data_IF_072279353863
#
_entry.id   IF_072279353863
#
_cell.length_a   1.000
_cell.length_b   1.000
_cell.length_c   1.000
_cell.angle_alpha   90.00
_cell.angle_beta   90.00
_cell.angle_gamma   90.00
#
_symmetry.space_group_name_H-M   'P 1'
#
loop_
_entity.id
_entity.type
_entity.pdbx_description
1 polymer ?
#
# COMPACT_ATOMS: atom_id res chain seq x y z
N UNK A 1 0.36 -96.59 -6.06
CA UNK A 1 1.23 -95.73 -7.31
C UNK A 1 1.09 -94.55 -6.81
N UNK A 2 2.63 -93.79 -7.19
CA UNK A 2 2.70 -92.98 -6.56
C UNK A 2 2.43 -91.37 -6.81
N UNK A 3 2.34 -90.80 -5.16
CA UNK A 3 1.92 -89.89 -4.68
C UNK A 3 2.94 -88.77 -5.50
N UNK A 4 2.67 -87.51 -6.08
CA UNK A 4 3.30 -86.34 -6.21
C UNK A 4 2.76 -84.97 -5.44
N UNK A 5 3.79 -84.66 -4.38
CA UNK A 5 3.90 -83.45 -3.37
C UNK A 5 4.11 -82.68 -4.19
N UNK A 6 3.62 -81.47 -4.55
CA UNK A 6 3.95 -79.88 -5.33
C UNK A 6 4.09 -79.05 -3.76
N UNK A 7 5.55 -78.74 -3.32
CA UNK A 7 6.31 -77.59 -2.90
C UNK A 7 5.14 -76.13 -3.23
N UNK A 8 4.59 -75.63 -2.25
CA UNK A 8 4.63 -73.94 -2.83
C UNK A 8 5.19 -73.11 -2.04
N UNK A 9 5.72 -72.62 -2.11
CA UNK A 9 7.71 -71.48 -1.97
C UNK A 9 6.45 -70.40 -1.92
N UNK A 10 6.00 -69.97 -1.00
CA UNK A 10 5.19 -68.60 -0.99
C UNK A 10 6.95 -67.13 -0.78
N UNK A 11 6.27 -66.19 -1.62
CA UNK A 11 7.21 -65.25 -1.77
C UNK A 11 6.76 -63.74 -1.01
N UNK A 12 7.27 -63.36 0.41
CA UNK A 12 6.52 -62.39 0.75
C UNK A 12 6.97 -61.38 0.18
N UNK A 13 6.11 -60.72 -0.21
CA UNK A 13 6.69 -59.18 -0.74
C UNK A 13 6.16 -58.02 0.15
N UNK A 14 7.15 -57.24 0.21
CA UNK A 14 7.71 -56.58 1.43
C UNK A 14 7.11 -55.07 0.66
N UNK A 15 6.02 -54.59 0.89
CA UNK A 15 5.88 -53.34 0.66
C UNK A 15 6.37 -52.53 1.11
N UNK A 16 7.71 -51.26 0.79
CA UNK A 16 7.60 -50.53 1.23
C UNK A 16 7.32 -48.87 0.40
N UNK A 17 6.06 -48.63 1.78
CA UNK A 17 5.39 -47.25 1.53
C UNK A 17 5.66 -46.37 1.81
N UNK A 18 6.73 -45.85 0.78
CA UNK A 18 7.48 -44.57 1.07
C UNK A 18 6.29 -42.87 0.94
N UNK A 19 6.12 -42.82 2.24
CA UNK A 19 5.54 -41.58 2.70
C UNK A 19 6.37 -40.08 1.62
N UNK A 20 5.59 -40.01 0.54
CA UNK A 20 5.88 -38.55 0.36
C UNK A 20 5.32 -37.59 1.29
N UNK A 21 6.32 -37.16 2.16
CA UNK A 21 6.28 -35.75 3.14
C UNK A 21 6.20 -34.57 1.77
N UNK A 22 4.92 -34.19 1.54
CA UNK A 22 5.00 -32.67 0.90
C UNK A 22 5.65 -31.80 1.66
N UNK A 23 7.02 -31.61 1.68
CA UNK A 23 7.70 -30.54 2.16
C UNK A 23 6.97 -28.93 2.50
N UNK A 24 5.80 -28.59 3.25
CA UNK A 24 5.48 -27.51 3.48
C UNK A 24 6.67 -26.36 3.45
N UNK A 25 6.94 -25.92 2.48
CA UNK A 25 7.61 -24.89 2.51
C UNK A 25 7.31 -23.62 3.26
N UNK A 26 7.67 -23.66 4.70
CA UNK A 26 7.17 -22.84 5.76
C UNK A 26 7.92 -21.45 5.24
N UNK A 27 7.28 -20.72 4.32
CA UNK A 27 7.75 -18.84 4.04
C UNK A 27 7.60 -18.44 5.46
N UNK A 28 9.21 -18.03 6.01
CA UNK A 28 9.25 -17.41 7.09
C UNK A 28 8.70 -16.24 6.94
N UNK A 29 7.75 -15.80 7.72
CA UNK A 29 7.05 -14.55 7.88
C UNK A 29 8.33 -13.75 8.36
N UNK A 30 8.87 -12.89 8.09
CA UNK A 30 9.68 -11.58 8.49
C UNK A 30 9.82 -11.34 10.28
N UNK A 31 10.61 -11.69 10.66
CA UNK A 31 10.26 -11.32 12.17
C UNK A 31 9.87 -10.08 11.99
N UNK A 32 8.97 -9.22 12.68
CA UNK A 32 8.80 -7.98 13.21
C UNK A 32 9.39 -7.30 14.22
N UNK A 33 9.71 -6.36 14.47
CA UNK A 33 10.69 -5.66 15.25
C UNK A 33 9.54 -4.89 16.20
N UNK A 34 9.79 -5.19 17.83
CA UNK A 34 9.21 -4.80 18.62
C UNK A 34 8.53 -3.35 18.23
N UNK A 35 7.38 -2.41 18.70
CA UNK A 35 7.19 -1.23 18.27
C UNK A 35 7.79 -0.56 20.04
N UNK A 36 8.75 0.94 19.59
CA UNK A 36 9.52 1.06 20.93
C UNK A 36 8.87 2.77 21.30
N UNK A 37 7.40 2.99 20.90
CA UNK A 37 7.14 3.88 21.72
C UNK A 37 5.37 3.60 21.92
N UNK A 38 4.93 4.05 22.88
CA UNK A 38 3.29 3.76 22.56
C UNK A 38 2.60 4.37 21.71
N UNK A 39 1.69 3.50 20.99
CA UNK A 39 1.08 3.07 20.15
C UNK A 39 -0.26 3.96 20.48
N UNK A 40 -0.85 5.11 20.38
CA UNK A 40 -2.11 5.50 19.74
C UNK A 40 -2.85 4.37 19.87
N UNK A 41 -4.25 4.47 20.62
CA UNK A 41 -5.66 4.09 20.57
C UNK A 41 -6.24 4.51 19.16
N UNK A 42 -6.39 3.42 18.10
CA UNK A 42 -7.44 3.83 17.09
C UNK A 42 -6.30 4.42 16.08
N UNK A 43 -5.10 3.94 15.87
CA UNK A 43 -3.75 4.13 14.86
C UNK A 43 -4.33 3.74 13.76
N UNK A 44 -3.90 4.30 12.61
CA UNK A 44 -4.45 4.09 11.40
C UNK A 44 -3.32 3.39 10.42
N UNK A 45 -3.06 2.76 9.66
CA UNK A 45 -2.31 2.43 8.71
C UNK A 45 -2.96 2.88 7.24
N UNK A 46 -2.15 4.18 7.03
CA UNK A 46 -3.04 4.40 5.96
C UNK A 46 -2.86 4.67 4.26
N UNK A 47 -1.79 3.50 4.19
CA UNK A 47 -1.69 3.14 2.89
C UNK A 47 -0.66 1.30 2.98
N UNK A 48 -1.70 0.32 2.66
CA UNK A 48 -1.60 -0.64 2.35
C UNK A 48 -2.01 -1.64 1.39
N UNK A 49 -1.41 -2.70 0.38
CA UNK A 49 -2.25 -3.20 -0.74
C UNK A 49 -2.57 -5.13 -0.28
N UNK A 50 -3.52 -5.38 -1.01
CA UNK A 50 -3.55 -6.67 -0.63
C UNK A 50 -3.66 -7.77 -1.59
N UNK A 51 -2.48 -8.63 -2.06
CA UNK A 51 -2.50 -9.60 -3.41
C UNK A 51 -3.12 -10.85 -2.83
N UNK A 52 -4.70 -11.13 -3.65
CA UNK A 52 -5.08 -12.30 -3.36
C UNK A 52 -5.24 -13.53 -4.82
N UNK A 53 -4.46 -13.53 -5.58
CA UNK A 53 -4.50 -13.70 -6.86
C UNK A 53 -5.39 -15.37 -7.40
N UNK A 54 -5.24 -16.22 -5.92
CA UNK A 54 -6.22 -17.49 -6.03
C UNK A 54 -7.70 -17.43 -5.76
N UNK A 55 -8.14 -15.80 -5.78
CA UNK A 55 -9.34 -15.14 -5.22
C UNK A 55 -10.08 -14.16 -6.70
N UNK A 56 -8.45 -13.88 -6.87
CA UNK A 56 -9.17 -12.43 -7.59
C UNK A 56 -8.00 -12.63 -8.48
N UNK A 57 -7.87 -12.56 -10.01
CA UNK A 57 -6.93 -12.88 -10.49
C UNK A 57 -6.35 -11.20 -11.14
N UNK A 58 -5.17 -11.35 -11.51
CA UNK A 58 -4.20 -10.05 -12.12
C UNK A 58 -4.91 -9.47 -13.09
N UNK A 59 -5.07 -8.31 -13.72
CA UNK A 59 -5.12 -7.95 -15.26
C UNK A 59 -4.35 -7.75 -15.71
N UNK A 60 -4.67 -8.12 -17.09
CA UNK A 60 -3.45 -8.49 -18.27
C UNK A 60 -3.17 -7.45 -18.28
N UNK A 61 -3.08 -6.26 -18.35
CA UNK A 61 -2.06 -5.06 -18.66
C UNK A 61 -1.32 -4.56 -17.72
N UNK A 62 -1.58 -5.41 -16.41
CA UNK A 62 -0.85 -5.25 -15.42
C UNK A 62 1.09 -5.05 -15.76
N UNK A 63 1.86 -4.13 -14.98
CA UNK A 63 3.34 -4.01 -15.33
C UNK A 63 4.90 -4.66 -14.59
N UNK A 64 3.30 -5.53 -13.49
CA UNK A 64 4.22 -6.61 -12.74
C UNK A 64 3.33 -7.48 -12.28
N UNK A 65 3.43 -8.57 -11.30
CA UNK A 65 3.06 -9.92 -11.09
C UNK A 65 3.76 -9.73 -9.64
N UNK A 66 3.45 -9.48 -8.55
CA UNK A 66 3.37 -10.00 -6.88
C UNK A 66 3.26 -10.98 -6.33
N UNK A 67 3.94 -11.56 -5.34
CA UNK A 67 3.90 -12.54 -4.40
C UNK A 67 2.69 -12.38 -3.58
N UNK A 68 1.63 -13.32 -3.50
CA UNK A 68 0.26 -13.09 -2.77
C UNK A 68 0.64 -12.58 -1.28
N UNK A 69 -0.28 -11.76 -1.09
CA UNK A 69 -0.37 -11.36 0.33
C UNK A 69 -1.51 -10.49 0.59
N UNK A 70 -2.33 -11.60 1.96
CA UNK A 70 -3.74 -11.77 1.48
C UNK A 70 -3.85 -10.81 3.09
N UNK A 71 -5.02 -10.80 3.05
CA UNK A 71 -5.52 -9.92 4.37
C UNK A 71 -5.30 -10.54 5.66
N UNK A 72 -5.28 -11.78 5.85
CA UNK A 72 -5.31 -12.36 6.73
C UNK A 72 -3.67 -12.06 7.05
N UNK A 73 -2.81 -12.28 6.26
CA UNK A 73 -1.14 -11.71 7.01
C UNK A 73 -1.31 -10.36 7.61
N UNK A 74 -2.10 -9.31 6.59
CA UNK A 74 -2.09 -8.15 6.86
C UNK A 74 -2.55 -7.83 8.30
N UNK A 75 -3.56 -8.40 8.84
CA UNK A 75 -4.94 -8.81 10.64
C UNK A 75 -3.77 -8.75 10.91
N UNK A 76 -2.64 -10.40 10.85
CA UNK A 76 -1.22 -10.87 11.78
C UNK A 76 -0.49 -9.47 11.96
N UNK A 77 0.21 -8.77 10.79
CA UNK A 77 0.95 -7.97 11.14
C UNK A 77 0.56 -6.65 11.84
N UNK A 78 -0.62 -6.18 11.66
CA UNK A 78 -1.17 -4.91 12.53
C UNK A 78 -1.64 -5.42 13.85
N UNK A 79 -1.94 -6.49 14.31
CA UNK A 79 -1.69 -6.94 15.81
C UNK A 79 -0.72 -7.38 15.94
N UNK A 80 0.37 -7.47 15.84
CA UNK A 80 1.67 -7.23 16.34
C UNK A 80 2.89 -5.88 16.32
N UNK A 81 1.60 -5.06 15.90
CA UNK A 81 2.00 -3.73 15.63
C UNK A 81 0.86 -2.52 16.56
N UNK A 82 0.19 -3.15 17.05
CA UNK A 82 -1.11 -2.45 17.81
C UNK A 82 -1.43 -1.65 16.81
N UNK A 83 -2.39 -1.71 15.77
CA UNK A 83 -2.30 -0.70 14.75
C UNK A 83 -3.98 -1.33 14.49
N UNK A 84 -4.88 -0.72 14.50
CA UNK A 84 -6.44 -1.08 14.89
C UNK A 84 -7.51 -0.26 13.44
N UNK A 85 -6.41 0.86 12.79
CA UNK A 85 -7.62 0.80 12.32
C UNK A 85 -6.70 0.18 10.23
N UNK A 86 -7.60 0.58 9.16
CA UNK A 86 -6.57 0.42 7.94
C UNK A 86 -7.06 1.08 6.50
N UNK A 87 -6.38 1.65 6.03
CA UNK A 87 -6.74 2.10 4.77
C UNK A 87 -6.49 1.25 3.43
N UNK A 88 -6.95 0.42 2.99
CA UNK A 88 -6.71 -0.39 2.11
C UNK A 88 -6.29 0.18 -0.04
N UNK A 89 -5.02 0.58 -0.06
CA UNK A 89 -5.44 0.89 -1.55
C UNK A 89 -5.33 0.19 -2.66
N UNK A 90 -6.16 -0.24 -3.34
CA UNK A 90 -6.32 -0.61 -4.48
C UNK A 90 -4.65 -0.80 -5.71
N UNK A 91 -4.20 -1.95 -5.48
CA UNK A 91 -2.57 -2.09 -6.31
C UNK A 91 -3.10 -2.03 -8.11
N UNK A 92 -2.07 -1.30 -8.78
CA UNK A 92 -2.16 -1.55 -10.05
C UNK A 92 -2.57 -2.71 -10.70
N UNK A 93 -2.41 -3.66 -10.10
CA UNK A 93 -1.90 -4.99 -10.75
C UNK A 93 -3.66 -5.43 -11.31
N UNK A 94 -4.72 -5.09 -10.27
CA UNK A 94 -5.60 -5.17 -10.96
C UNK A 94 -6.90 -4.42 -11.72
N UNK A 95 -6.24 -3.15 -11.94
CA UNK A 95 -6.80 -2.24 -12.40
C UNK A 95 -7.45 -1.54 -11.83
N UNK A 96 -8.85 -1.86 -12.54
CA UNK A 96 -10.14 -1.20 -12.30
C UNK A 96 -11.01 -1.90 -11.48
N UNK A 97 -10.54 -3.66 -11.63
CA UNK A 97 -11.28 -4.23 -10.61
C UNK A 97 -10.91 -4.45 -8.96
N UNK A 98 -12.04 -3.97 -8.43
CA UNK A 98 -11.62 -3.47 -7.08
C UNK A 98 -11.96 -4.60 -6.14
N UNK A 99 -12.72 -5.80 -6.45
CA UNK A 99 -12.74 -7.04 -5.90
C UNK A 99 -12.05 -7.07 -4.42
N UNK A 100 -10.65 -7.48 -4.88
CA UNK A 100 -9.80 -7.55 -3.78
C UNK A 100 -9.68 -7.27 -2.95
N UNK A 101 -9.70 -5.49 -3.23
CA UNK A 101 -9.62 -4.77 -2.16
C UNK A 101 -10.96 -4.35 -0.82
N UNK A 102 -11.97 -4.42 -1.87
CA UNK A 102 -13.29 -4.29 -1.26
C UNK A 102 -13.99 -5.93 -0.44
N UNK A 103 -13.41 -6.85 -0.97
CA UNK A 103 -13.55 -8.65 0.20
C UNK A 103 -12.08 -8.41 1.49
N UNK A 104 -11.30 -7.56 0.88
CA UNK A 104 -9.94 -7.59 2.06
C UNK A 104 -10.40 -6.34 3.41
N UNK A 105 -11.70 -5.30 2.49
CA UNK A 105 -12.24 -4.14 3.64
C UNK A 105 -13.15 -5.33 4.63
N UNK A 106 -13.90 -5.79 3.59
CA UNK A 106 -15.02 -7.03 4.47
C UNK A 106 -14.55 -7.77 5.40
N UNK A 107 -13.14 -8.77 5.21
CA UNK A 107 -12.59 -9.02 6.41
C UNK A 107 -11.99 -8.50 7.29
N UNK A 108 -11.11 -7.42 7.24
CA UNK A 108 -11.04 -6.49 8.07
C UNK A 108 -11.90 -5.99 9.02
N UNK A 109 -13.44 -6.21 8.38
CA UNK A 109 -14.12 -4.94 9.03
C UNK A 109 -14.57 -3.65 8.67
N UNK A 110 -15.40 -2.94 9.87
CA UNK A 110 -15.74 -1.79 9.86
C UNK A 110 -14.36 -0.67 10.34
N UNK A 111 -13.35 -1.28 10.67
CA UNK A 111 -11.96 -0.68 10.86
C UNK A 111 -11.32 -0.40 9.63
N UNK A 112 -11.61 -0.64 8.44
CA UNK A 112 -11.59 -0.33 7.11
C UNK A 112 -12.01 0.48 6.39
N UNK A 113 -11.33 1.19 5.76
CA UNK A 113 -11.73 2.15 4.52
C UNK A 113 -10.58 1.55 3.11
N UNK A 114 -11.37 2.22 2.13
CA UNK A 114 -10.61 1.99 0.57
C UNK A 114 -10.29 2.70 -0.06
N UNK A 115 -9.56 2.85 -0.88
CA UNK A 115 -9.17 3.76 -2.07
C UNK A 115 -9.25 2.91 -3.15
N UNK A 116 -10.20 3.33 -4.05
CA UNK A 116 -10.35 2.58 -4.92
C UNK A 116 -9.78 3.01 -6.70
N UNK A 117 -9.13 2.31 -7.91
CA UNK A 117 -8.99 2.82 -9.23
C UNK A 117 -10.67 2.65 -9.65
N UNK A 118 -11.02 3.77 -10.70
CA UNK A 118 -12.15 3.63 -11.16
C UNK A 118 -11.86 3.34 -13.08
N UNK A 119 -12.62 3.09 -13.21
CA UNK A 119 -12.87 3.34 -15.22
C UNK A 119 -13.25 4.64 -15.50
N UNK A 120 -12.74 5.01 -16.66
CA UNK A 120 -12.92 6.31 -17.16
C UNK A 120 -14.71 7.26 -17.40
N UNK A 121 -15.79 5.62 -16.88
CA UNK A 121 -17.32 5.91 -16.45
C UNK A 121 -17.66 4.84 -15.77
N UNK A 122 -18.42 5.13 -14.33
CA UNK A 122 -18.86 4.69 -13.71
C UNK A 122 -19.93 5.17 -13.31
N UNK A 123 -20.89 4.18 -13.29
CA UNK A 123 -22.64 4.33 -12.64
C UNK A 123 -22.69 5.12 -11.80
N UNK A 124 -23.43 6.02 -10.61
CA UNK A 124 -24.05 6.33 -9.86
C UNK A 124 -23.59 5.29 -8.86
N UNK A 125 -24.88 4.44 -8.91
CA UNK A 125 -24.90 3.60 -8.05
C UNK A 125 -23.82 2.63 -7.69
N UNK A 126 -22.94 2.44 -8.63
CA UNK A 126 -21.42 1.90 -8.06
C UNK A 126 -21.05 2.37 -7.05
N UNK A 127 -20.90 3.87 -7.37
CA UNK A 127 -19.84 4.49 -6.24
C UNK A 127 -20.71 4.71 -5.15
N UNK A 128 -22.36 4.36 -4.99
CA UNK A 128 -23.10 4.30 -4.02
C UNK A 128 -22.91 2.99 -3.25
N UNK A 129 -22.87 2.30 -3.91
CA UNK A 129 -22.46 0.87 -3.07
C UNK A 129 -20.78 0.85 -2.56
N UNK A 130 -19.45 1.56 -3.45
CA UNK A 130 -18.49 1.89 -2.54
C UNK A 130 -18.48 2.28 -1.76
N UNK A 131 -19.41 3.27 -1.77
CA UNK A 131 -19.02 4.42 -0.54
C UNK A 131 -19.83 3.72 0.59
N UNK A 132 -20.91 3.00 0.66
CA UNK A 132 -21.26 1.95 1.59
C UNK A 132 -20.73 0.93 2.24
N UNK A 133 -19.55 0.07 0.91
CA UNK A 133 -18.92 -0.38 1.41
C UNK A 133 -17.40 -0.23 2.45
N UNK A 134 -16.82 1.17 2.65
CA UNK A 134 -16.07 2.07 3.07
C UNK A 134 -15.20 2.81 2.24
N UNK A 135 -15.13 2.42 0.85
CA UNK A 135 -14.17 3.65 -0.02
C UNK A 135 -14.65 5.02 0.08
N UNK A 136 -13.34 5.96 0.08
CA UNK A 136 -13.50 7.27 0.75
C UNK A 136 -12.34 8.29 -0.24
N UNK A 137 -12.30 6.74 -1.22
CA UNK A 137 -10.80 8.05 -2.42
C UNK A 137 -11.04 7.10 -3.72
N UNK A 138 -10.12 7.88 -4.26
CA UNK A 138 -9.84 7.35 -5.70
C UNK A 138 -8.46 7.17 -6.17
N UNK A 139 -7.73 6.73 -6.77
CA UNK A 139 -6.21 6.53 -7.00
C UNK A 139 -5.90 7.01 -8.34
N UNK A 140 -5.13 7.85 -8.44
CA UNK A 140 -4.09 7.93 -9.71
C UNK A 140 -2.66 7.62 -9.81
N UNK A 141 -2.61 6.49 -10.14
CA UNK A 141 -1.11 5.86 -10.17
C UNK A 141 -0.39 5.94 -11.47
N UNK A 142 0.40 6.91 -11.17
CA UNK A 142 1.61 7.19 -12.76
C UNK A 142 2.96 6.70 -12.18
N UNK A 143 3.49 6.82 -10.73
CA UNK A 143 4.75 6.34 -10.45
C UNK A 143 5.25 5.23 -10.97
N UNK A 144 3.96 4.05 -11.10
CA UNK A 144 4.48 2.23 -11.08
C UNK A 144 4.76 2.23 -12.70
N UNK A 145 4.29 2.76 -13.28
CA UNK A 145 4.55 3.22 -14.87
C UNK A 145 5.51 4.29 -15.13
N UNK A 146 5.97 4.84 -14.29
CA UNK A 146 6.80 5.77 -14.27
C UNK A 146 6.57 7.22 -15.76
N UNK A 147 5.11 7.15 -15.73
CA UNK A 147 4.19 8.06 -16.47
C UNK A 147 4.94 9.86 -16.09
N UNK A 148 5.68 10.84 -16.80
CA UNK A 148 6.28 12.01 -16.57
C UNK A 148 5.56 12.49 -17.68
N UNK A 149 4.12 12.28 -18.15
CA UNK A 149 3.40 13.05 -19.09
C UNK A 149 2.23 13.92 -18.43
N UNK A 150 2.83 15.13 -18.34
CA UNK A 150 2.31 15.76 -17.61
C UNK A 150 0.36 16.37 -18.23
N UNK A 151 0.43 16.38 -19.61
CA UNK A 151 -1.23 16.28 -20.45
C UNK A 151 -2.04 14.63 -19.51
N UNK A 152 -1.31 13.85 -19.92
CA UNK A 152 -2.12 12.64 -18.98
C UNK A 152 -2.47 12.59 -17.84
N UNK A 153 -1.07 13.00 -16.96
CA UNK A 153 -1.89 13.47 -15.28
C UNK A 153 -3.31 14.46 -15.47
N UNK A 154 -3.29 15.52 -16.19
CA UNK A 154 -4.17 16.41 -16.32
C UNK A 154 -5.38 16.04 -16.19
N UNK A 155 -5.30 14.76 -17.48
CA UNK A 155 -7.02 14.36 -17.69
C UNK A 155 -6.94 13.62 -16.79
N UNK A 156 -6.18 12.95 -16.62
CA UNK A 156 -6.45 11.59 -15.39
C UNK A 156 -7.40 12.67 -14.24
N UNK A 157 -6.44 13.60 -13.54
CA UNK A 157 -7.04 14.31 -12.40
C UNK A 157 -7.96 14.82 -12.19
N UNK A 158 -8.71 15.54 -13.72
CA UNK A 158 -10.09 16.11 -13.93
C UNK A 158 -10.84 14.88 -13.85
N UNK A 159 -10.85 13.79 -14.84
CA UNK A 159 -11.91 12.83 -14.80
C UNK A 159 -12.04 12.30 -13.57
N UNK A 160 -11.21 11.97 -12.82
CA UNK A 160 -11.35 11.43 -11.07
C UNK A 160 -12.21 12.39 -10.25
N UNK A 161 -11.61 14.12 -10.79
CA UNK A 161 -12.67 14.92 -9.69
C UNK A 161 -13.92 14.94 -10.34
N UNK A 162 -14.49 14.79 -11.76
CA UNK A 162 -15.38 14.97 -11.98
C UNK A 162 -16.67 14.01 -11.75
N UNK A 163 -15.93 12.59 -11.53
CA UNK A 163 -16.87 11.68 -10.93
C UNK A 163 -17.29 11.74 -9.65
N UNK A 164 -15.96 12.32 -8.56
CA UNK A 164 -16.40 12.25 -6.76
C UNK A 164 -16.34 13.69 -6.37
N UNK A 165 -16.58 14.70 -7.24
CA UNK A 165 -16.69 16.36 -6.56
C UNK A 165 -17.91 16.09 -6.00
N UNK A 166 -18.71 15.66 -5.84
CA UNK A 166 -20.26 15.62 -5.18
C UNK A 166 -20.49 14.56 -3.94
N UNK A 167 -18.59 14.51 -3.63
CA UNK A 167 -19.05 12.95 -2.65
C UNK A 167 -18.17 13.54 -1.60
N UNK A 168 -17.65 13.13 -0.51
CA UNK A 168 -17.07 12.93 0.32
C UNK A 168 -15.74 12.70 0.27
N UNK A 169 -15.00 12.21 -1.14
CA UNK A 169 -14.20 11.06 -1.05
C UNK A 169 -13.03 12.29 -1.77
N UNK A 170 -11.96 11.76 -1.47
CA UNK A 170 -10.62 12.36 -1.80
C UNK A 170 -9.29 11.77 -2.82
N UNK A 171 -8.65 12.42 -3.82
CA UNK A 171 -7.99 12.10 -5.13
C UNK A 171 -6.93 11.80 -4.39
N UNK A 172 -6.18 10.29 -4.15
CA UNK A 172 -4.73 9.96 -3.88
C UNK A 172 -4.41 10.28 -5.27
N UNK A 173 -3.06 10.51 -5.48
CA UNK A 173 -1.82 10.58 -6.32
C UNK A 173 -0.17 9.93 -5.91
N UNK A 174 -0.21 8.81 -6.61
CA UNK A 174 1.11 8.23 -6.90
C UNK A 174 2.13 8.75 -8.41
N UNK A 175 2.78 9.94 -8.08
CA UNK A 175 3.86 10.23 -8.99
C UNK A 175 4.96 10.65 -8.98
N UNK A 176 5.83 10.91 -9.47
CA UNK A 176 7.72 11.57 -9.00
C UNK A 176 6.74 13.04 -8.81
N UNK A 177 7.63 13.48 -8.25
CA UNK A 177 7.41 15.01 -7.84
C UNK A 177 6.89 16.36 -8.73
N UNK A 178 8.03 16.23 -9.43
CA UNK A 178 8.23 17.50 -10.83
C UNK A 178 6.70 17.07 -11.35
N UNK A 179 5.99 16.10 -11.53
CA UNK A 179 4.75 15.79 -11.92
C UNK A 179 3.41 16.29 -11.39
N UNK A 180 3.74 16.02 -9.90
CA UNK A 180 2.77 16.67 -8.96
C UNK A 180 2.64 17.99 -8.82
N UNK A 181 4.29 18.78 -8.61
CA UNK A 181 4.23 20.05 -9.03
C UNK A 181 3.98 20.50 -10.38
N UNK A 182 3.97 20.33 -11.16
CA UNK A 182 3.25 20.71 -12.85
C UNK A 182 1.53 20.38 -12.65
N UNK A 183 1.11 19.66 -11.78
CA UNK A 183 -0.24 19.76 -11.21
C UNK A 183 -0.80 20.88 -10.80
N UNK A 184 0.49 21.51 -10.17
CA UNK A 184 0.13 22.69 -9.19
C UNK A 184 -1.46 23.82 -8.84
N UNK A 185 -1.95 24.25 -10.33
CA UNK A 185 -3.02 24.89 -10.46
C UNK A 185 -4.26 24.26 -10.25
N UNK A 186 -4.13 22.79 -10.73
CA UNK A 186 -5.38 21.66 -10.39
C UNK A 186 -5.77 21.29 -8.94
N UNK A 187 -4.64 21.33 -8.07
CA UNK A 187 -4.18 20.40 -6.73
C UNK A 187 -4.97 21.94 -6.07
N UNK A 188 -4.55 23.11 -6.38
CA UNK A 188 -4.94 24.37 -5.84
C UNK A 188 -6.47 24.67 -5.85
N UNK A 189 -6.77 24.22 -7.32
CA UNK A 189 -8.14 24.27 -7.65
C UNK A 189 -9.36 23.15 -7.13
N UNK A 190 -8.44 22.30 -6.42
CA UNK A 190 -9.33 20.87 -6.32
C UNK A 190 -11.02 21.44 -5.34
N UNK A 191 -11.86 21.14 -5.84
CA UNK A 191 -12.93 20.93 -4.35
C UNK A 191 -12.94 19.73 -3.25
N UNK A 192 -12.28 18.80 -3.90
CA UNK A 192 -12.10 17.79 -2.90
C UNK A 192 -10.42 17.36 -2.35
N UNK A 193 -10.74 16.98 -1.49
CA UNK A 193 -8.81 17.01 -0.68
C UNK A 193 -8.19 16.01 -1.05
N UNK A 194 -6.73 16.14 -1.37
CA UNK A 194 -5.78 15.37 -2.18
C UNK A 194 -4.44 14.79 -1.88
N UNK A 195 -3.89 13.24 -2.21
CA UNK A 195 -3.53 12.97 -1.31
C UNK A 195 -2.37 12.34 -2.08
N UNK A 196 -0.92 12.73 -1.50
CA UNK A 196 0.42 12.46 -2.48
C UNK A 196 0.69 11.31 -1.48
N UNK A 197 1.45 10.01 -2.27
CA UNK A 197 1.74 8.66 -1.25
C UNK A 197 3.63 8.80 -1.19
N UNK A 198 3.94 8.03 -0.26
CA UNK A 198 5.30 7.90 -0.63
C UNK A 198 5.90 9.61 -0.85
N UNK A 199 6.26 10.43 0.36
CA UNK A 199 6.51 11.56 0.48
C UNK A 199 6.00 12.54 -0.50
N UNK A 200 5.18 12.21 -1.08
CA UNK A 200 5.32 12.88 -2.89
C UNK A 200 6.14 12.87 -3.57
N UNK A 201 6.49 11.39 -3.56
CA UNK A 201 7.65 11.32 -4.87
C UNK A 201 8.92 11.82 -4.57
N UNK A 202 9.46 12.57 -3.37
CA UNK A 202 10.44 13.13 -3.00
C UNK A 202 11.35 11.88 -3.26
N UNK A 203 12.91 12.27 -3.46
CA UNK A 203 14.09 11.42 -3.47
C UNK A 203 14.79 12.11 -2.04
N UNK A 204 15.50 11.07 -1.39
CA UNK A 204 16.23 12.10 -0.33
C UNK A 204 17.77 11.82 -0.82
N UNK A 205 17.99 11.13 -1.79
CA UNK A 205 19.36 11.93 -2.23
C UNK A 205 19.88 12.91 -2.67
N UNK A 206 18.23 13.71 -2.95
CA UNK A 206 18.25 15.03 -3.89
C UNK A 206 18.39 16.09 -2.92
N UNK A 207 17.80 15.71 -1.18
CA UNK A 207 17.70 16.56 -0.18
C UNK A 207 16.64 17.55 -0.29
N UNK A 208 16.59 18.94 0.50
CA UNK A 208 15.23 19.99 0.52
C UNK A 208 15.36 20.87 -1.07
N UNK A 209 16.26 20.81 -1.57
CA UNK A 209 16.45 21.84 -2.62
C UNK A 209 15.92 21.31 -3.89
N UNK A 210 15.49 20.08 -3.95
CA UNK A 210 14.93 19.06 -5.10
C UNK A 210 13.97 19.64 -5.36
N UNK A 211 14.00 19.94 -7.05
CA UNK A 211 12.64 20.50 -8.06
C UNK A 211 11.07 20.25 -7.30
N UNK A 212 10.83 21.31 -7.19
CA UNK A 212 9.11 20.91 -6.46
C UNK A 212 9.17 20.46 -5.59
N UNK A 213 10.06 20.37 -4.28
CA UNK A 213 9.53 19.99 -3.21
C UNK A 213 9.22 21.42 -2.59
N UNK A 214 10.05 22.37 -2.50
CA UNK A 214 9.10 24.32 -1.88
C UNK A 214 7.45 23.90 -2.64
N UNK A 215 7.66 23.81 -3.83
CA UNK A 215 6.09 23.33 -3.97
C UNK A 215 5.06 22.58 -3.19
N UNK A 216 5.36 21.50 -3.18
CA UNK A 216 5.03 20.17 -2.21
C UNK A 216 4.97 20.80 -0.62
N UNK A 217 5.65 21.35 -0.10
CA UNK A 217 5.57 22.03 1.48
C UNK A 217 4.64 23.17 1.16
N UNK A 218 3.77 24.48 0.12
CA UNK A 218 3.47 25.19 0.09
C UNK A 218 1.80 24.26 -0.33
N UNK A 219 1.87 23.31 -1.00
CA UNK A 219 0.56 22.29 -1.07
C UNK A 219 0.23 21.99 0.73
N UNK A 220 1.14 21.91 1.20
CA UNK A 220 0.99 21.08 2.57
C UNK A 220 0.49 22.41 3.58
N UNK A 221 1.26 23.81 3.49
CA UNK A 221 0.98 24.60 4.27
C UNK A 221 -0.43 25.34 4.04
N UNK A 222 -0.90 25.22 2.73
CA UNK A 222 -2.39 25.79 2.13
C UNK A 222 -3.60 24.93 2.83
N UNK A 223 -3.23 23.48 3.55
CA UNK A 223 -3.89 22.73 3.78
C UNK A 223 -4.76 21.76 2.65
N UNK A 224 -4.22 21.93 1.28
CA UNK A 224 -4.87 21.37 0.17
C UNK A 224 -4.88 19.98 -0.14
N UNK A 225 -3.46 19.45 0.51
CA UNK A 225 -3.10 18.40 0.27
C UNK A 225 -2.21 17.90 1.52
N UNK A 226 -3.13 16.51 1.81
CA UNK A 226 -2.28 15.76 2.37
C UNK A 226 -1.12 14.73 2.21
N UNK A 227 -0.26 14.37 2.52
CA UNK A 227 0.83 13.70 2.32
C UNK A 227 1.22 12.23 3.24
N UNK A 228 1.49 11.14 2.49
CA UNK A 228 1.65 9.97 3.19
C UNK A 228 3.33 9.85 3.44
N UNK A 229 3.82 9.74 4.61
CA UNK A 229 4.93 9.71 5.02
C UNK A 229 5.21 8.16 5.01
N UNK A 230 5.23 7.31 3.64
CA UNK A 230 5.21 6.39 3.74
C UNK A 230 6.60 6.11 2.93
N UNK A 231 6.79 4.57 3.21
CA UNK A 231 7.63 4.18 2.10
C UNK A 231 9.31 4.48 1.70
N UNK A 232 9.84 4.51 3.14
CA UNK A 232 10.93 5.43 2.84
C UNK A 232 11.59 4.55 2.36
N UNK A 233 11.90 3.34 2.27
CA UNK A 233 13.08 2.62 0.54
C UNK A 233 12.33 3.46 -0.51
N UNK A 234 11.29 3.79 -1.01
CA UNK A 234 11.03 4.18 -2.20
C UNK A 234 11.80 5.68 -2.02
N UNK A 235 12.43 6.38 -1.18
CA UNK A 235 13.03 7.39 -1.08
C UNK A 235 14.39 7.64 -1.24
N UNK A 236 14.70 6.63 -0.63
CA UNK A 236 16.50 6.46 -0.15
C UNK A 236 16.58 4.98 -0.43
N UNK A 237 18.15 4.91 -0.74
CA UNK A 237 18.77 3.74 -0.88
C UNK A 237 19.71 3.24 0.15
N UNK A 238 19.36 3.79 1.86
CA UNK A 238 20.10 3.46 2.68
C UNK A 238 19.41 3.02 3.70
N UNK A 239 19.04 1.72 3.63
CA UNK A 239 18.39 0.91 4.39
C UNK A 239 19.12 0.65 5.71
N UNK A 240 18.49 -0.06 6.69
CA UNK A 240 17.08 0.27 7.39
C UNK A 240 16.89 1.34 7.96
N UNK A 241 17.51 2.17 8.15
CA UNK A 241 17.28 3.35 9.11
C UNK A 241 16.96 4.59 8.14
N UNK A 242 17.05 4.89 7.22
CA UNK A 242 17.09 5.55 6.16
C UNK A 242 16.72 7.09 6.48
N UNK A 243 18.00 7.56 7.09
CA UNK A 243 18.93 8.49 7.82
C UNK A 243 18.50 9.83 7.02
N UNK A 244 18.54 9.94 5.78
CA UNK A 244 18.51 10.55 5.03
C UNK A 244 16.90 11.44 4.00
N UNK A 245 16.19 9.94 4.34
CA UNK A 245 14.86 10.36 4.64
C UNK A 245 14.45 11.40 5.60
N UNK A 246 14.75 11.51 7.12
CA UNK A 246 14.95 12.05 8.00
C UNK A 246 14.50 13.73 7.88
N UNK A 247 15.34 14.54 6.91
CA UNK A 247 15.00 15.95 6.49
C UNK A 247 13.86 16.42 6.35
N UNK A 248 13.28 15.41 4.94
CA UNK A 248 12.03 15.24 4.15
C UNK A 248 10.86 15.25 4.96
N UNK A 249 10.87 14.28 5.67
CA UNK A 249 9.51 14.24 6.36
C UNK A 249 9.25 15.09 7.88
N UNK A 250 10.75 15.58 8.44
CA UNK A 250 10.33 16.75 9.22
C UNK A 250 9.87 18.06 8.62
N UNK A 251 10.36 18.29 7.27
CA UNK A 251 10.15 19.47 6.58
C UNK A 251 8.60 19.49 6.44
N UNK A 252 7.93 18.23 5.90
CA UNK A 252 6.95 17.98 5.72
C UNK A 252 5.80 18.04 6.49
N UNK A 253 6.40 17.91 7.99
CA UNK A 253 5.54 17.85 9.47
C UNK A 253 5.68 19.31 9.92
N UNK A 254 6.74 20.06 10.24
CA UNK A 254 6.47 21.36 10.16
C UNK A 254 5.84 22.20 9.27
N UNK A 255 5.61 21.63 7.96
CA UNK A 255 4.99 22.68 6.89
C UNK A 255 3.51 22.56 7.49
N UNK A 256 2.86 21.42 8.08
CA UNK A 256 1.46 21.94 8.25
C UNK A 256 1.44 20.19 9.11
N UNK A 257 1.58 20.10 10.40
CA UNK A 257 1.18 18.38 10.90
C UNK A 257 -0.20 17.94 10.65
N UNK A 258 -1.55 18.28 10.74
CA UNK A 258 -2.43 18.25 10.31
C UNK A 258 -2.86 17.58 8.95
N UNK A 259 -1.66 17.65 8.28
CA UNK A 259 -1.87 17.31 6.90
C UNK A 259 -0.98 15.71 6.34
N UNK A 260 -0.28 15.47 7.17
CA UNK A 260 0.15 14.09 7.61
C UNK A 260 -0.29 13.16 8.32
N UNK A 261 0.22 11.96 6.72
CA UNK A 261 -0.60 10.69 7.34
C UNK A 261 0.50 9.57 7.48
N UNK A 262 0.68 8.57 8.20
CA UNK A 262 1.58 7.38 7.78
C UNK A 262 0.88 6.09 7.21
N UNK A 263 2.00 5.26 6.95
CA UNK A 263 1.19 3.99 6.15
C UNK A 263 2.58 3.19 5.94
N UNK A 264 2.38 1.90 5.98
CA UNK A 264 3.60 0.68 6.34
C UNK A 264 4.04 1.01 4.78
N UNK A 265 2.94 0.80 3.28
CA UNK A 265 3.17 0.40 2.21
C UNK A 265 3.35 -1.15 2.19
N UNK A 266 2.95 -1.80 3.24
CA UNK A 266 2.90 -3.28 3.02
C UNK A 266 2.13 -3.95 1.94
N UNK A 267 2.48 -5.18 1.35
CA UNK A 267 3.46 -5.78 1.93
C UNK A 267 4.94 -5.62 0.77
N UNK A 268 4.62 -4.22 0.68
CA UNK A 268 6.64 -3.93 0.33
C UNK A 268 6.57 -4.20 -1.51
N UNK A 269 5.49 -3.86 -2.32
CA UNK A 269 5.58 -4.74 -3.93
C UNK A 269 6.72 -3.86 -4.85
N UNK A 270 7.83 -5.25 -5.07
CA UNK A 270 8.76 -4.68 -5.81
C UNK A 270 8.32 -4.58 -7.29
N UNK A 271 8.12 -3.38 -7.83
CA UNK A 271 7.89 -2.55 -8.92
C UNK A 271 8.93 -3.06 -10.21
N UNK A 272 10.02 -3.19 -9.38
CA UNK A 272 11.54 -2.91 -10.43
C UNK A 272 11.24 -3.39 -11.81
N UNK A 273 12.40 -2.87 -12.87
CA UNK A 273 12.43 -2.79 -13.96
C UNK A 273 13.11 -4.22 -14.42
N UNK A 274 13.23 -4.63 -15.49
CA UNK A 274 14.29 -5.75 -16.19
C UNK A 274 13.29 -7.18 -15.83
N UNK A 275 12.32 -7.28 -15.60
CA UNK A 275 10.94 -8.57 -15.32
C UNK A 275 10.07 -8.46 -16.37
N UNK A 276 9.90 -9.73 -17.33
CA UNK A 276 8.48 -9.67 -17.65
C UNK A 276 7.48 -9.14 -16.88
N UNK A 277 5.89 -8.70 -16.98
CA UNK A 277 5.18 -8.53 -16.32
C UNK A 277 4.16 -9.82 -15.98
N UNK A 278 4.43 -11.17 -16.57
CA UNK A 278 3.92 -12.08 -16.13
C UNK A 278 4.86 -12.71 -15.06
N UNK A 279 5.99 -12.30 -15.09
CA UNK A 279 7.12 -12.88 -13.52
C UNK A 279 6.84 -12.38 -12.50
N UNK A 280 6.31 -13.71 -11.90
CA UNK A 280 6.45 -13.15 -10.22
C UNK A 280 7.53 -12.58 -9.61
N UNK A 281 7.42 -11.76 -9.00
CA UNK A 281 7.95 -10.42 -8.41
C UNK A 281 8.11 -10.63 -6.56
N UNK A 282 9.16 -11.02 -6.59
CA UNK A 282 9.26 -11.36 -4.62
C UNK A 282 8.98 -10.26 -4.40
N UNK A 283 8.08 -9.80 -3.56
CA UNK A 283 8.48 -8.80 -2.46
C UNK A 283 9.07 -8.64 -1.52
N UNK A 284 9.54 -6.97 -1.20
CA UNK A 284 10.65 -6.91 -0.62
C UNK A 284 10.69 -7.07 0.56
N UNK A 285 11.87 -7.43 1.13
CA UNK A 285 11.62 -8.01 2.92
C UNK A 285 12.44 -7.06 3.99
N UNK A 286 10.90 -6.24 4.09
CA UNK A 286 10.81 -5.10 4.81
C UNK A 286 10.68 -5.50 6.21
N UNK A 287 11.09 -5.09 7.24
CA UNK A 287 10.29 -5.17 8.47
C UNK A 287 9.49 -3.86 8.86
N UNK A 288 8.31 -4.43 8.86
CA UNK A 288 7.34 -3.38 8.97
C UNK A 288 7.54 -2.64 10.47
N UNK A 289 8.13 -3.29 11.90
CA UNK A 289 8.03 -3.02 12.97
C UNK A 289 9.12 -1.71 13.36
N UNK A 290 10.42 -1.97 12.33
CA UNK A 290 11.32 -1.54 12.28
C UNK A 290 11.23 0.11 11.27
N UNK A 291 10.25 -0.24 10.23
CA UNK A 291 9.36 1.45 9.87
C UNK A 291 9.03 1.75 10.30
N UNK A 292 8.03 1.32 11.40
CA UNK A 292 6.73 1.82 12.24
C UNK A 292 7.76 2.66 13.42
N UNK A 293 8.85 2.09 13.85
CA UNK A 293 9.62 2.60 14.97
C UNK A 293 10.65 4.23 13.99
N UNK A 294 10.23 4.44 12.75
CA UNK A 294 11.01 5.60 12.51
C UNK A 294 10.57 6.81 12.41
N UNK A 295 8.96 6.51 12.62
CA UNK A 295 7.99 7.74 13.27
C UNK A 295 8.70 8.28 14.47
N UNK A 296 8.96 7.37 15.54
CA UNK A 296 10.04 8.05 16.63
C UNK A 296 10.92 8.97 16.67
N UNK A 297 11.49 9.01 15.28
CA UNK A 297 12.52 9.49 15.16
C UNK A 297 11.66 10.88 14.35
N UNK A 298 10.75 10.87 13.37
CA UNK A 298 10.45 11.48 12.70
C UNK A 298 9.15 12.42 13.32
N UNK A 299 8.76 12.20 14.54
CA UNK A 299 7.79 12.67 14.76
C UNK A 299 8.11 12.31 16.53
N UNK A 300 9.11 13.20 17.21
CA UNK A 300 9.79 12.45 18.58
C UNK A 300 8.12 12.58 19.47
N UNK A 301 7.38 14.12 19.27
CA UNK A 301 6.49 14.51 20.37
C UNK A 301 5.49 12.97 20.32
N UNK A 302 4.66 12.94 20.97
CA UNK A 302 3.56 11.48 21.19
C UNK A 302 2.35 12.55 21.01
N UNK A 303 1.76 13.76 21.01
CA UNK A 303 0.89 14.35 20.30
C UNK A 303 1.31 14.46 18.86
N UNK A 304 2.20 14.46 18.36
CA UNK A 304 2.91 14.73 16.84
C UNK A 304 2.26 13.14 16.17
N UNK A 305 2.69 12.13 16.80
CA UNK A 305 2.65 11.01 16.44
C UNK A 305 0.63 10.49 16.21
N UNK A 306 0.05 10.83 17.73
CA UNK A 306 -1.22 10.81 17.75
C UNK A 306 -1.90 11.54 16.43
N UNK A 307 -1.54 12.97 16.29
CA UNK A 307 -2.01 13.23 15.17
C UNK A 307 -2.07 13.04 13.92
N UNK A 308 -0.48 12.12 13.66
CA UNK A 308 -0.36 11.37 12.60
C UNK A 308 -1.36 10.34 12.03
N UNK A 309 -1.03 9.17 13.05
CA UNK A 309 -1.45 7.99 13.60
C UNK A 309 -3.07 8.10 13.46
N UNK A 310 -3.38 9.07 14.10
CA UNK A 310 -5.59 9.09 14.61
C UNK A 310 -6.25 10.20 14.36
N UNK A 311 -5.69 11.26 14.43
CA UNK A 311 -6.51 12.67 14.39
C UNK A 311 -6.51 12.85 13.08
N UNK A 312 -5.32 12.89 12.04
CA UNK A 312 -5.80 13.12 10.70
C UNK A 312 -6.15 12.23 10.03
N UNK A 313 -6.00 10.71 10.36
CA UNK A 313 -6.77 9.57 9.72
C UNK A 313 -8.48 9.84 9.52
N UNK A 314 -8.66 10.32 10.76
CA UNK A 314 -10.22 10.05 11.36
C UNK A 314 -10.90 11.30 10.05
N UNK A 315 -10.16 12.22 10.53
CA UNK A 315 -10.56 13.46 9.31
C UNK A 315 -10.41 13.38 8.08
N UNK A 316 -9.68 12.53 7.79
CA UNK A 316 -9.60 12.81 5.73
C UNK A 316 -10.85 11.20 5.65
N UNK A 317 -10.67 10.00 6.24
CA UNK A 317 -11.54 8.95 6.38
C UNK A 317 -12.77 8.60 6.75
N UNK A 318 -13.53 9.80 6.98
CA UNK A 318 -14.71 9.79 8.27
C UNK A 318 -15.74 9.12 6.90
#
# INVERSE_FOLDING_TARGET
MLSRRRFLTGMAATGMAGSLRLGRSTVSTPSITPVRFDVPERTCDCHVHVFDPGRFPFAGSRTYTPEAATAAQLLAMHRALHISRVVIVQPSVYGTDNSCTLDAMKQYGPAARGIAVLPSEVPSTTLDDMERAGIRGVRINLGTAEDTNLDHARRRFKSAIEQIQDRKWHVQIYAALPVLAGLAELILASPVPVVFDHLGGAKAALGLQQPGFDKLLEFVRNGKVYVKISGAYRASDKPPDYPDVVPLTRALIEANPHRILWGSDWPHPNTGTGRKPSDVSPLLRIDDGHLFNLLGTWAPDAALRKTTLVDNPATLYR
#
